data_IF_474510656597
#
_entry.id   IF_474510656597
#
_cell.length_a   1.000
_cell.length_b   1.000
_cell.length_c   1.000
_cell.angle_alpha   90.00
_cell.angle_beta   90.00
_cell.angle_gamma   90.00
#
_symmetry.space_group_name_H-M   'P 1'
#
loop_
_entity.id
_entity.type
_entity.pdbx_description
1 polymer ?
#
# COMPACT_ATOMS: atom_id res chain seq x y z
N UNK A 1 -40.56 20.25 37.00
CA UNK A 1 -39.51 21.78 37.11
C UNK A 1 -40.08 21.87 38.85
N UNK A 2 -39.26 21.72 39.68
CA UNK A 2 -39.27 21.63 41.07
C UNK A 2 -39.03 23.28 41.54
N UNK A 3 -40.20 23.82 41.67
CA UNK A 3 -40.01 25.13 42.19
C UNK A 3 -39.83 25.64 44.06
N UNK A 4 -38.74 25.82 44.06
CA UNK A 4 -38.29 26.67 45.74
C UNK A 4 -38.92 27.90 46.07
N UNK A 5 -39.10 28.04 47.12
CA UNK A 5 -39.47 29.47 48.15
C UNK A 5 -38.25 29.88 48.46
N UNK A 6 -37.57 31.04 47.89
CA UNK A 6 -36.09 31.71 48.77
C UNK A 6 -36.98 32.88 49.44
N UNK A 7 -36.24 32.86 50.30
CA UNK A 7 -36.40 34.05 51.85
C UNK A 7 -36.93 35.72 50.75
N UNK A 8 -35.73 35.77 49.74
CA UNK A 8 -35.78 37.35 49.10
C UNK A 8 -34.83 36.87 47.97
N UNK A 9 -35.53 37.90 47.08
CA UNK A 9 -34.88 38.07 45.53
C UNK A 9 -34.17 39.09 45.69
N UNK A 10 -32.78 39.58 45.37
CA UNK A 10 -31.95 40.68 45.16
C UNK A 10 -32.12 41.72 44.42
N UNK A 11 -32.41 41.15 42.86
CA UNK A 11 -32.11 40.99 41.86
C UNK A 11 -33.35 41.00 40.88
N UNK A 12 -33.67 41.33 39.81
CA UNK A 12 -34.70 41.00 38.49
C UNK A 12 -33.77 39.88 37.38
N UNK A 13 -34.19 38.85 37.58
CA UNK A 13 -33.57 37.96 36.56
C UNK A 13 -34.77 37.33 35.69
N UNK A 14 -34.34 37.24 34.60
CA UNK A 14 -35.06 36.56 32.96
C UNK A 14 -34.04 35.26 33.06
N UNK A 15 -35.10 34.40 33.40
CA UNK A 15 -34.79 32.81 33.34
C UNK A 15 -36.32 31.71 32.79
N UNK A 16 -35.83 31.39 31.70
CA UNK A 16 -36.69 30.51 30.88
C UNK A 16 -37.96 31.29 30.67
N UNK A 17 -37.86 32.50 29.68
CA UNK A 17 -39.21 33.61 29.71
C UNK A 17 -39.81 34.04 30.45
N UNK A 18 -39.24 33.41 32.01
CA UNK A 18 -39.96 34.01 33.12
C UNK A 18 -39.21 35.33 33.97
N UNK A 19 -39.85 36.59 34.12
CA UNK A 19 -39.41 37.41 35.07
C UNK A 19 -39.73 37.14 36.59
N UNK A 20 -38.33 37.31 37.27
CA UNK A 20 -38.69 36.98 38.64
C UNK A 20 -37.73 38.11 39.25
N UNK A 21 -38.59 39.49 39.80
CA UNK A 21 -38.51 40.49 40.32
C UNK A 21 -37.52 40.83 42.03
N UNK A 22 -36.88 41.36 42.08
CA UNK A 22 -36.36 41.58 43.27
C UNK A 22 -37.77 42.15 44.39
N UNK A 23 -37.65 40.76 45.58
CA UNK A 23 -38.81 40.78 45.91
C UNK A 23 -38.44 40.82 47.90
N UNK A 24 -38.78 41.18 48.48
CA UNK A 24 -38.15 41.23 49.87
C UNK A 24 -39.43 40.29 50.57
N UNK A 25 -39.95 39.73 49.69
CA UNK A 25 -41.62 38.97 50.12
C UNK A 25 -41.14 37.35 49.72
N UNK A 26 -41.18 36.14 50.49
CA UNK A 26 -40.88 34.84 50.03
C UNK A 26 -41.80 34.66 48.08
N UNK A 27 -40.59 34.31 47.16
CA UNK A 27 -41.38 34.03 46.31
C UNK A 27 -40.90 32.88 45.34
N UNK A 28 -41.50 32.06 45.01
CA UNK A 28 -41.06 30.33 44.28
C UNK A 28 -40.72 30.66 43.02
N UNK A 29 -39.71 30.17 43.17
CA UNK A 29 -38.64 30.58 41.81
C UNK A 29 -37.58 29.02 41.46
N UNK A 30 -37.49 29.19 40.19
CA UNK A 30 -37.13 27.54 40.22
C UNK A 30 -35.60 27.10 40.74
N UNK A 31 -35.60 26.01 41.27
CA UNK A 31 -34.34 25.28 41.89
C UNK A 31 -33.29 25.57 41.44
N UNK A 32 -32.73 25.52 40.04
CA UNK A 32 -31.31 25.68 39.28
C UNK A 32 -31.60 27.19 39.49
N UNK A 33 -32.20 28.11 39.50
CA UNK A 33 -31.75 29.65 39.47
C UNK A 33 -31.37 30.07 41.29
N UNK A 34 -32.03 29.89 42.02
CA UNK A 34 -32.03 29.94 43.46
C UNK A 34 -30.64 29.45 43.43
N UNK A 35 -30.30 28.19 43.03
CA UNK A 35 -28.51 26.99 43.64
C UNK A 35 -27.61 28.01 42.62
N UNK A 36 -28.15 28.79 41.33
CA UNK A 36 -26.89 29.76 40.90
C UNK A 36 -26.77 30.83 41.40
N UNK A 37 -27.95 31.30 42.30
CA UNK A 37 -28.06 32.68 42.96
C UNK A 37 -27.03 32.28 44.05
N UNK A 38 -26.99 31.61 44.79
CA UNK A 38 -27.16 31.08 46.11
C UNK A 38 -27.78 31.52 47.70
N UNK A 39 -29.47 31.31 47.02
CA UNK A 39 -30.24 32.32 47.26
C UNK A 39 -30.36 31.33 48.76
N UNK A 40 -30.69 32.13 50.12
CA UNK A 40 -31.17 31.00 51.27
C UNK A 40 -32.46 30.88 51.11
N UNK A 41 -33.01 29.52 51.22
CA UNK A 41 -34.04 29.40 51.33
C UNK A 41 -35.08 29.54 52.50
N UNK A 42 -35.87 28.92 52.98
CA UNK A 42 -37.12 29.02 53.69
C UNK A 42 -36.54 28.06 54.40
N UNK A 43 -36.56 27.65 55.44
CA UNK A 43 -36.17 26.65 56.60
C UNK A 43 -37.17 25.62 55.83
N UNK A 44 -36.82 23.90 56.13
CA UNK A 44 -37.72 23.24 54.83
C UNK A 44 -37.71 22.53 53.96
N UNK A 45 -37.09 23.43 52.80
CA UNK A 45 -36.56 23.14 51.92
C UNK A 45 -35.22 22.00 51.36
N UNK A 46 -35.09 21.03 51.41
CA UNK A 46 -33.65 20.41 51.51
C UNK A 46 -33.18 20.16 49.79
N UNK A 47 -32.26 21.19 49.66
CA UNK A 47 -31.45 20.68 48.13
C UNK A 47 -30.86 19.17 48.09
N UNK A 48 -31.23 18.57 46.86
CA UNK A 48 -31.08 17.15 46.89
C UNK A 48 -29.31 16.93 47.03
N UNK A 49 -29.21 16.11 48.00
CA UNK A 49 -27.71 15.61 48.23
C UNK A 49 -27.06 15.43 47.00
N UNK A 50 -25.67 16.18 47.47
CA UNK A 50 -24.51 15.91 46.04
C UNK A 50 -23.69 15.30 47.02
N UNK A 51 -23.58 13.67 46.04
CA UNK A 51 -22.23 13.31 46.87
C UNK A 51 -21.21 13.86 46.83
N UNK A 52 -20.55 13.39 48.40
CA UNK A 52 -19.08 14.27 48.22
C UNK A 52 -17.79 13.72 47.79
N UNK A 53 -18.17 12.46 47.05
CA UNK A 53 -17.12 11.95 46.12
C UNK A 53 -17.26 12.68 44.86
N UNK A 54 -18.24 13.28 43.86
CA UNK A 54 -18.14 13.74 42.97
C UNK A 54 -17.42 15.32 42.88
N UNK A 55 -17.97 15.57 43.99
CA UNK A 55 -17.11 16.96 44.56
C UNK A 55 -15.54 16.89 44.69
N UNK A 56 -15.42 15.79 45.30
CA UNK A 56 -13.93 15.51 46.05
C UNK A 56 -12.76 15.31 43.79
N UNK A 57 -13.67 14.67 43.44
CA UNK A 57 -13.12 14.24 42.04
C UNK A 57 -12.99 15.40 41.08
N UNK A 58 -14.21 16.37 41.19
CA UNK A 58 -13.50 18.28 41.17
C UNK A 58 -13.44 19.12 41.46
N UNK A 59 -12.66 18.58 42.45
CA UNK A 59 -11.73 19.16 42.82
C UNK A 59 -10.26 18.95 42.33
N UNK A 60 -10.39 17.98 42.77
CA UNK A 60 -8.79 17.26 41.48
C UNK A 60 -8.53 17.32 39.87
N UNK A 61 -9.81 17.28 39.71
CA UNK A 61 -9.73 17.79 38.33
C UNK A 61 -9.11 19.22 37.81
N UNK A 62 -9.98 20.17 39.04
CA UNK A 62 -9.59 21.51 39.14
C UNK A 62 -8.30 21.58 39.61
N UNK A 63 -7.91 21.00 40.23
CA UNK A 63 -5.79 20.93 40.91
C UNK A 63 -5.17 21.22 39.43
N UNK A 64 -5.71 19.39 39.06
CA UNK A 64 -4.38 19.82 37.34
C UNK A 64 -4.91 20.84 36.39
N UNK A 65 -5.99 21.02 36.20
CA UNK A 65 -5.62 22.29 35.46
C UNK A 65 -5.54 23.28 36.24
N UNK A 66 -5.40 23.64 36.93
CA UNK A 66 -4.35 24.99 37.55
C UNK A 66 -2.79 24.45 37.46
N UNK A 67 -2.57 23.33 37.92
CA UNK A 67 -1.16 22.60 37.52
C UNK A 67 -0.98 23.21 36.05
N UNK A 68 -1.86 22.45 35.05
CA UNK A 68 -1.12 22.59 33.85
C UNK A 68 -1.49 24.48 33.76
N UNK A 69 -1.77 25.51 33.93
CA UNK A 69 -2.01 26.71 33.81
C UNK A 69 -0.54 27.04 34.39
N UNK A 70 -0.58 26.77 35.28
CA UNK A 70 0.96 27.38 36.73
C UNK A 70 2.04 26.75 35.14
N UNK A 71 2.02 25.64 34.83
CA UNK A 71 2.94 25.58 33.66
C UNK A 71 3.33 26.13 32.61
N UNK A 72 1.89 26.21 32.15
CA UNK A 72 2.36 26.78 30.93
C UNK A 72 2.19 28.43 31.01
N UNK A 73 2.11 29.24 32.52
CA UNK A 73 2.35 30.80 32.41
C UNK A 73 4.02 30.46 32.89
N UNK A 74 4.07 29.53 33.48
CA UNK A 74 6.05 29.50 33.57
C UNK A 74 6.66 29.17 32.79
N UNK A 75 6.50 28.30 31.75
CA UNK A 75 6.79 28.31 30.32
C UNK A 75 6.76 29.56 29.43
N UNK A 76 5.30 30.24 29.49
CA UNK A 76 5.62 31.37 29.15
C UNK A 76 6.81 32.83 29.46
N UNK A 77 6.85 32.75 30.78
CA UNK A 77 7.39 33.84 31.57
C UNK A 77 8.77 33.33 31.00
N UNK A 78 9.27 32.04 31.04
CA UNK A 78 10.74 31.41 30.52
C UNK A 78 11.12 31.90 29.20
N UNK A 79 10.03 32.16 28.37
CA UNK A 79 9.80 32.46 26.83
C UNK A 79 10.07 34.06 27.24
N UNK A 80 9.73 34.71 28.06
CA UNK A 80 10.11 35.91 27.79
C UNK A 80 10.95 37.03 28.64
N UNK A 81 12.01 35.44 30.02
CA UNK A 81 12.96 35.91 30.76
C UNK A 81 14.29 36.17 29.78
N UNK A 82 14.38 35.79 28.42
CA UNK A 82 15.82 36.30 27.74
C UNK A 82 15.43 38.10 27.29
N UNK A 83 14.73 38.86 27.33
CA UNK A 83 14.98 40.09 27.08
C UNK A 83 15.44 41.11 27.98
N UNK A 84 15.56 40.44 29.17
CA UNK A 84 16.31 41.22 30.66
C UNK A 84 17.71 41.35 31.00
N UNK A 85 18.42 40.60 29.78
CA UNK A 85 19.52 40.26 30.08
C UNK A 85 20.08 41.55 28.74
N UNK A 86 20.20 42.40 28.89
CA UNK A 86 21.19 43.55 28.01
C UNK A 86 20.32 44.99 27.83
N UNK A 87 21.40 45.56 28.11
CA UNK A 87 21.09 47.39 28.12
C UNK A 87 20.97 47.07 26.46
N UNK A 88 20.65 46.59 25.59
CA UNK A 88 19.98 46.41 24.59
C UNK A 88 19.16 47.42 23.78
N UNK A 89 19.31 48.36 23.18
CA UNK A 89 17.98 49.39 22.63
C UNK A 89 17.31 48.95 21.88
N UNK A 90 16.01 49.43 21.84
CA UNK A 90 14.81 48.58 21.55
C UNK A 90 15.30 48.39 20.07
N UNK A 91 15.35 49.36 19.37
CA UNK A 91 16.17 49.15 17.98
C UNK A 91 17.05 48.17 17.24
N UNK A 92 18.07 48.03 19.13
CA UNK A 92 19.00 47.08 18.43
C UNK A 92 18.32 45.66 18.24
N UNK A 93 17.48 45.01 19.12
CA UNK A 93 16.71 44.31 18.97
C UNK A 93 15.47 43.88 18.04
N UNK A 94 15.27 44.79 17.59
CA UNK A 94 14.54 45.14 16.46
C UNK A 94 15.45 44.08 15.14
N UNK A 95 16.30 45.18 15.22
CA UNK A 95 17.25 45.01 13.96
C UNK A 95 17.80 43.67 13.65
N UNK A 96 17.87 42.79 14.82
CA UNK A 96 18.63 41.45 15.32
C UNK A 96 17.28 40.61 14.63
N UNK A 97 16.23 40.69 14.89
CA UNK A 97 14.91 40.18 15.11
C UNK A 97 14.89 40.10 13.39
N UNK A 98 14.81 41.23 13.06
CA UNK A 98 14.52 41.42 11.23
C UNK A 98 15.30 40.32 10.88
N UNK A 99 16.95 41.05 10.99
CA UNK A 99 18.08 39.64 9.76
C UNK A 99 17.67 38.22 10.34
N UNK A 100 17.48 37.96 11.58
CA UNK A 100 17.17 36.33 12.11
C UNK A 100 16.06 35.94 11.56
N UNK A 101 14.82 36.77 11.09
CA UNK A 101 13.96 36.75 10.13
C UNK A 101 14.34 36.63 8.36
N UNK A 102 15.20 37.26 8.15
CA UNK A 102 15.60 37.19 6.87
C UNK A 102 16.36 36.18 6.72
N UNK A 103 17.68 35.72 7.42
CA UNK A 103 18.34 34.38 7.56
C UNK A 103 17.24 33.09 7.45
N UNK A 104 16.45 33.01 8.30
CA UNK A 104 15.19 31.81 8.35
C UNK A 104 14.91 31.53 7.33
N UNK A 105 13.97 32.96 6.28
CA UNK A 105 13.51 33.40 5.37
C UNK A 105 14.26 32.50 4.04
N UNK A 106 15.78 33.18 4.11
CA UNK A 106 16.89 32.25 3.14
C UNK A 106 16.91 30.75 3.09
N UNK A 107 17.16 30.64 4.20
CA UNK A 107 17.25 28.83 4.71
C UNK A 107 15.81 28.24 4.34
N UNK A 108 14.95 28.90 4.78
CA UNK A 108 13.65 28.28 4.15
C UNK A 108 13.49 28.24 2.39
N UNK A 109 14.04 29.08 1.46
CA UNK A 109 14.07 29.08 0.41
C UNK A 109 15.37 28.08 -0.13
N UNK A 110 16.56 28.25 0.57
CA UNK A 110 17.18 27.47 0.17
C UNK A 110 16.91 25.91 0.40
N UNK A 111 15.79 25.36 1.28
CA UNK A 111 15.62 24.56 1.62
C UNK A 111 15.06 23.46 0.82
N UNK A 112 13.92 24.90 0.37
CA UNK A 112 12.52 24.58 -0.77
C UNK A 112 13.70 24.47 -1.81
N UNK A 113 14.33 24.53 -2.54
CA UNK A 113 14.97 24.30 -3.60
C UNK A 113 15.71 22.93 -3.63
N UNK A 114 16.65 22.88 -2.44
CA UNK A 114 17.02 21.32 -2.59
C UNK A 114 15.55 20.48 -2.16
N UNK A 115 14.69 20.52 -1.91
CA UNK A 115 13.75 19.55 -1.94
C UNK A 115 13.60 19.69 -3.54
N UNK A 116 12.89 20.38 -4.06
CA UNK A 116 12.84 20.48 -5.80
C UNK A 116 14.02 19.29 -6.39
N UNK A 117 14.91 19.84 -6.23
CA UNK A 117 16.22 19.25 -6.69
C UNK A 117 16.27 17.50 -6.62
N UNK A 118 16.12 17.46 -5.47
CA UNK A 118 16.06 16.09 -4.79
C UNK A 118 14.68 15.26 -5.45
N UNK A 119 13.40 15.68 -5.39
CA UNK A 119 12.22 15.76 -6.10
C UNK A 119 12.82 15.33 -7.74
N UNK A 120 13.03 16.16 -8.11
CA UNK A 120 13.88 15.88 -9.89
C UNK A 120 14.23 14.67 -9.98
N UNK A 121 15.38 14.77 -9.20
CA UNK A 121 16.45 13.74 -9.21
C UNK A 121 15.97 12.24 -9.00
N UNK A 122 14.89 12.06 -7.95
CA UNK A 122 13.91 10.29 -8.08
C UNK A 122 13.12 10.93 -9.13
N UNK A 123 12.14 11.43 -9.59
CA UNK A 123 11.65 11.19 -10.41
C UNK A 123 12.31 10.99 -11.49
N UNK A 124 13.54 11.46 -12.01
CA UNK A 124 14.63 10.91 -13.03
C UNK A 124 14.82 9.03 -12.70
N UNK A 125 15.01 9.17 -11.73
CA UNK A 125 15.50 7.58 -10.95
C UNK A 125 14.27 6.83 -11.06
N UNK A 126 13.21 7.36 -10.79
CA UNK A 126 11.82 6.57 -11.55
C UNK A 126 11.66 6.24 -12.99
N UNK A 127 11.74 6.88 -13.85
CA UNK A 127 11.90 6.86 -15.07
C UNK A 127 13.29 5.77 -15.84
N UNK A 128 14.28 6.16 -14.86
CA UNK A 128 15.08 5.48 -15.87
C UNK A 128 14.96 3.96 -14.89
N UNK A 129 14.21 3.83 -13.73
CA UNK A 129 13.82 2.30 -13.32
C UNK A 129 12.76 1.10 -14.02
N UNK A 130 12.00 2.48 -14.52
CA UNK A 130 10.91 2.12 -15.21
C UNK A 130 11.46 1.60 -16.83
N UNK A 131 12.35 2.12 -17.01
CA UNK A 131 12.71 1.76 -18.58
C UNK A 131 14.01 0.44 -18.28
N UNK A 132 14.33 0.23 -17.42
CA UNK A 132 15.19 -0.67 -16.68
C UNK A 132 14.13 -2.01 -17.23
N UNK A 133 13.19 -1.79 -16.14
CA UNK A 133 11.88 -2.56 -16.14
C UNK A 133 11.35 -3.26 -17.33
N UNK A 134 11.30 -2.09 -17.76
CA UNK A 134 10.11 -2.76 -19.48
C UNK A 134 11.67 -3.09 -20.39
N UNK A 135 12.84 -2.72 -20.07
CA UNK A 135 14.05 -3.72 -20.93
C UNK A 135 14.12 -5.64 -20.35
N UNK A 136 14.11 -5.22 -19.12
CA UNK A 136 13.85 -6.80 -18.22
C UNK A 136 13.04 -7.52 -18.92
N UNK A 137 12.08 -6.75 -18.63
CA UNK A 137 10.55 -7.35 -19.11
C UNK A 137 10.80 -8.45 -20.90
N UNK A 138 10.70 -7.39 -21.41
CA UNK A 138 10.73 -7.70 -23.39
C UNK A 138 11.96 -8.53 -23.00
N UNK A 139 13.23 -8.46 -22.71
CA UNK A 139 14.61 -9.47 -22.75
C UNK A 139 13.51 -11.20 -22.41
N UNK A 140 13.18 -10.97 -21.08
CA UNK A 140 12.96 -12.14 -20.58
C UNK A 140 11.64 -12.71 -21.96
N UNK A 141 10.81 -12.05 -22.16
CA UNK A 141 10.06 -12.50 -23.20
C UNK A 141 10.16 -13.00 -24.31
N UNK A 142 11.34 -12.43 -25.16
CA UNK A 142 12.60 -12.99 -26.00
C UNK A 142 13.42 -14.41 -25.80
N UNK A 143 13.22 -14.44 -24.51
CA UNK A 143 14.48 -16.10 -23.91
C UNK A 143 13.44 -16.85 -23.45
N UNK A 144 11.95 -16.34 -23.23
CA UNK A 144 11.19 -17.43 -23.40
C UNK A 144 10.65 -18.11 -24.62
N UNK A 145 10.58 -16.89 -26.08
CA UNK A 145 10.09 -17.47 -27.50
C UNK A 145 10.75 -17.90 -27.73
N UNK A 146 12.66 -17.64 -27.09
CA UNK A 146 13.54 -18.65 -27.81
C UNK A 146 14.14 -20.06 -27.20
N UNK A 147 13.69 -20.06 -25.86
CA UNK A 147 13.60 -21.63 -25.22
C UNK A 147 12.56 -22.29 -25.15
N UNK A 148 11.05 -21.53 -25.59
CA UNK A 148 10.38 -22.62 -26.50
C UNK A 148 10.78 -23.02 -27.99
N UNK A 149 11.00 -22.15 -28.69
CA UNK A 149 11.32 -22.56 -30.14
C UNK A 149 12.56 -23.64 -30.37
N UNK A 150 13.42 -23.24 -29.38
CA UNK A 150 14.65 -24.28 -28.88
C UNK A 150 13.72 -26.00 -28.69
N UNK A 151 12.91 -26.09 -28.02
CA UNK A 151 12.30 -26.80 -27.48
C UNK A 151 11.54 -28.05 -28.72
N UNK A 152 10.79 -26.86 -29.45
CA UNK A 152 9.89 -27.64 -30.81
C UNK A 152 11.07 -27.83 -31.90
N UNK A 153 11.88 -27.57 -32.24
CA UNK A 153 13.74 -28.11 -32.87
C UNK A 153 13.90 -29.42 -32.13
N UNK A 154 13.91 -29.33 -30.81
CA UNK A 154 14.43 -30.66 -30.51
C UNK A 154 13.43 -31.78 -31.00
N UNK A 155 12.27 -31.31 -30.45
CA UNK A 155 11.90 -32.54 -30.68
C UNK A 155 11.39 -32.93 -32.06
N UNK A 156 11.13 -32.01 -32.85
CA UNK A 156 11.52 -32.00 -34.65
C UNK A 156 12.44 -32.94 -35.25
N UNK A 157 13.46 -32.81 -34.15
CA UNK A 157 15.02 -33.16 -34.61
C UNK A 157 15.01 -34.90 -34.21
N UNK A 158 14.45 -34.93 -33.23
CA UNK A 158 14.04 -36.53 -32.84
C UNK A 158 13.45 -37.26 -33.63
N UNK A 159 12.39 -36.35 -34.14
CA UNK A 159 11.26 -37.10 -34.87
C UNK A 159 12.12 -37.30 -36.24
N UNK A 160 12.78 -36.78 -36.60
CA UNK A 160 13.47 -36.71 -37.96
C UNK A 160 14.22 -38.17 -38.29
N UNK A 161 15.26 -37.97 -36.56
CA UNK A 161 15.88 -39.13 -36.24
C UNK A 161 15.54 -40.11 -36.02
N UNK A 162 13.81 -40.14 -35.61
CA UNK A 162 13.35 -41.68 -35.73
C UNK A 162 12.81 -42.30 -37.02
N UNK A 163 12.48 -41.08 -38.08
CA UNK A 163 12.19 -41.75 -39.32
C UNK A 163 13.18 -41.95 -40.04
N UNK A 164 14.82 -41.60 -40.01
CA UNK A 164 15.61 -41.81 -40.57
C UNK A 164 15.86 -43.36 -40.24
N UNK A 165 15.98 -43.38 -38.72
CA UNK A 165 16.24 -44.84 -38.42
C UNK A 165 15.32 -46.29 -39.11
N UNK A 166 14.05 -45.40 -38.69
CA UNK A 166 12.48 -46.32 -39.51
C UNK A 166 13.02 -46.59 -41.30
N UNK A 167 13.36 -45.96 -42.14
CA UNK A 167 13.48 -45.32 -43.38
C UNK A 167 14.64 -46.32 -43.63
N UNK A 168 16.17 -46.55 -42.60
CA UNK A 168 17.23 -47.21 -42.91
C UNK A 168 16.91 -48.56 -42.36
N UNK A 169 15.66 -48.94 -41.48
CA UNK A 169 15.73 -50.58 -41.63
C UNK A 169 14.65 -51.14 -42.32
N UNK A 170 14.16 -50.09 -43.26
CA UNK A 170 13.08 -50.72 -44.33
C UNK A 170 14.26 -50.77 -45.48
N UNK A 171 15.11 -49.85 -45.90
CA UNK A 171 15.78 -49.87 -46.93
C UNK A 171 16.71 -51.06 -46.72
N UNK A 172 17.13 -51.29 -45.30
CA UNK A 172 17.54 -53.06 -45.19
C UNK A 172 17.19 -54.43 -45.63
N UNK A 173 15.80 -54.09 -44.85
CA UNK A 173 14.86 -54.81 -45.15
C UNK A 173 14.40 -55.16 -46.70
N UNK A 174 14.80 -54.26 -47.38
CA UNK A 174 14.01 -54.47 -48.90
C UNK A 174 15.45 -54.51 -49.84
N UNK A 175 16.53 -54.83 -49.17
CA UNK A 175 17.68 -54.99 -49.75
C UNK A 175 17.88 -56.20 -49.56
N UNK A 176 17.14 -56.94 -48.65
CA UNK A 176 17.30 -58.64 -47.78
C UNK A 176 16.59 -59.51 -48.42
N UNK A 177 15.09 -58.62 -49.30
CA UNK A 177 14.52 -59.65 -49.98
C UNK A 177 15.26 -60.06 -50.98
N UNK A 178 14.90 -61.35 -51.60
CA UNK A 178 15.54 -62.25 -52.62
C UNK A 178 14.80 -61.66 -53.57
N UNK A 179 15.87 -60.72 -54.87
CA UNK A 179 15.25 -60.57 -56.42
C UNK A 179 14.63 -61.22 -56.91
N UNK A 180 15.03 -62.67 -56.93
CA UNK A 180 14.68 -63.66 -57.30
C UNK A 180 13.21 -64.92 -56.79
N UNK A 181 12.23 -64.40 -57.09
CA UNK A 181 10.77 -65.34 -56.28
C UNK A 181 11.15 -66.45 -56.39
N UNK A 182 11.01 -67.45 -55.01
CA UNK A 182 11.35 -68.70 -54.70
C UNK A 182 10.26 -69.78 -55.70
N UNK A 183 9.25 -68.95 -56.72
CA UNK A 183 8.92 -70.27 -57.89
C UNK A 183 8.93 -70.00 -58.92
N UNK A 184 10.28 -68.69 -59.22
CA UNK A 184 11.08 -68.22 -60.66
C UNK A 184 11.20 -69.67 -61.43
N UNK A 185 12.00 -70.53 -60.96
CA UNK A 185 12.26 -71.85 -61.43
C UNK A 185 10.82 -72.68 -62.25
N UNK A 186 9.81 -72.69 -61.37
CA UNK A 186 8.39 -73.17 -61.57
C UNK A 186 7.52 -72.28 -62.53
N UNK A 187 7.68 -71.04 -62.71
CA UNK A 187 7.18 -70.47 -63.56
C UNK A 187 8.00 -70.40 -64.95
N UNK A 188 9.18 -70.67 -65.00
CA UNK A 188 10.32 -70.30 -66.09
C UNK A 188 9.42 -71.79 -67.24
N UNK A 189 9.98 -72.86 -66.61
CA UNK A 189 9.40 -74.19 -66.76
C UNK A 189 8.16 -74.38 -67.49
N UNK A 190 6.99 -73.32 -66.99
CA UNK A 190 5.59 -73.37 -67.46
C UNK A 190 5.03 -72.63 -68.52
N UNK A 191 6.24 -72.10 -69.29
CA UNK A 191 6.39 -71.23 -70.25
C UNK A 191 6.70 -72.41 -71.72
N UNK A 192 5.80 -72.23 -72.55
CA UNK A 192 5.80 -73.29 -73.50
C UNK A 192 7.11 -73.21 -74.18
N UNK A 193 7.99 -73.70 -74.67
CA UNK A 193 9.18 -73.37 -75.20
C UNK A 193 10.38 -73.84 -74.18
N UNK A 194 10.73 -73.42 -72.91
CA UNK A 194 11.67 -73.43 -72.28
C UNK A 194 12.15 -74.76 -71.40
N UNK A 195 12.71 -75.38 -72.03
CA UNK A 195 13.54 -77.14 -71.21
C UNK A 195 14.37 -76.73 -69.95
N UNK A 196 14.19 -77.72 -68.85
CA UNK A 196 14.72 -77.77 -67.67
C UNK A 196 16.05 -77.13 -67.79
N UNK A 197 17.00 -77.42 -68.40
CA UNK A 197 18.21 -77.07 -68.88
C UNK A 197 18.37 -75.35 -68.98
N UNK A 198 17.49 -74.79 -69.62
CA UNK A 198 17.08 -73.78 -70.22
C UNK A 198 16.83 -72.74 -69.11
N UNK A 199 15.96 -73.04 -68.59
CA UNK A 199 14.92 -72.63 -67.02
C UNK A 199 16.12 -72.52 -65.84
N UNK A 200 16.96 -73.44 -65.71
CA UNK A 200 18.07 -73.52 -64.97
C UNK A 200 19.33 -72.59 -64.93
N UNK A 201 19.53 -72.35 -66.39
CA UNK A 201 20.84 -71.85 -66.56
C UNK A 201 20.16 -69.87 -66.76
N UNK A 202 18.93 -70.25 -66.91
CA UNK A 202 18.27 -68.55 -66.89
C UNK A 202 18.39 -68.32 -65.88
N UNK A 203 18.04 -68.66 -64.62
CA UNK A 203 17.90 -68.26 -63.13
C UNK A 203 19.57 -68.62 -62.44
N UNK A 204 20.60 -69.48 -62.61
CA UNK A 204 21.43 -68.71 -62.36
C UNK A 204 22.31 -67.81 -63.11
N UNK A 205 21.90 -67.35 -64.04
CA UNK A 205 22.50 -65.87 -64.91
C UNK A 205 21.96 -64.81 -64.19
N UNK A 206 20.44 -64.88 -63.05
CA UNK A 206 20.03 -63.88 -62.67
C UNK A 206 20.66 -63.76 -61.61
N UNK A 207 21.01 -65.03 -60.91
CA UNK A 207 22.07 -65.26 -59.38
C UNK A 207 23.04 -64.71 -59.54
N UNK A 208 23.91 -64.49 -60.47
CA UNK A 208 24.97 -64.92 -60.74
C UNK A 208 25.59 -63.08 -61.01
N UNK A 209 24.18 -61.91 -61.33
CA UNK A 209 24.18 -60.70 -61.60
C UNK A 209 24.15 -59.91 -60.06
N UNK A 210 23.74 -60.64 -58.96
CA UNK A 210 23.64 -60.32 -57.74
C UNK A 210 24.98 -60.05 -57.43
#
# INVERSE_FOLDING_TARGET
>A
MTMITVQRMPQTIRFEGKTYGPSEKPIAVPEELARALGLPLVEGSTFSEVDPEALQEELSASRRLSGQYQERLTRLLDLLQPEQQGDELPDAVLDRLLRERQDARDAAQGAQQVQRDLQGRLDAKGREAQHAVEQWTATTEELTQTRAALARAQEEGSAAQAQVATLTSELASLRSQPLVPTDALDRLKRVDGIGDKLAQKALESLQAKE
#
